data_IF_465470218977
#
_entry.id   IF_465470218977
#
_cell.length_a   1.000
_cell.length_b   1.000
_cell.length_c   1.000
_cell.angle_alpha   90.00
_cell.angle_beta   90.00
_cell.angle_gamma   90.00
#
_symmetry.space_group_name_H-M   'P 1'
#
loop_
_entity.id
_entity.type
_entity.pdbx_description
1 polymer ?
#
# COMPACT_ATOMS: atom_id res chain seq x y z
N UNK A 1 -8.73 -8.10 -69.38
CA UNK A 1 -9.33 -6.71 -68.77
C UNK A 1 -9.36 -7.17 -67.22
N UNK A 2 -8.50 -6.07 -66.30
CA UNK A 2 -8.62 -6.04 -65.00
C UNK A 2 -9.82 -6.60 -64.37
N UNK A 3 -9.19 -7.49 -62.89
CA UNK A 3 -9.66 -7.05 -61.79
C UNK A 3 -8.74 -8.35 -60.88
N UNK A 4 -7.32 -7.95 -60.34
CA UNK A 4 -7.31 -8.88 -59.08
C UNK A 4 -8.46 -8.78 -57.91
N UNK A 5 -8.87 -9.43 -57.38
CA UNK A 5 -9.59 -9.51 -56.46
C UNK A 5 -8.64 -9.87 -55.13
N UNK A 6 -8.06 -9.16 -54.27
CA UNK A 6 -6.73 -9.18 -53.45
C UNK A 6 -7.76 -9.62 -52.22
N UNK A 7 -7.21 -10.91 -52.16
CA UNK A 7 -7.63 -11.73 -50.75
C UNK A 7 -7.37 -11.15 -49.44
N UNK A 8 -7.22 -9.91 -49.00
CA UNK A 8 -6.90 -9.46 -47.75
C UNK A 8 -6.87 -10.18 -46.61
N UNK A 9 -5.72 -11.37 -46.47
CA UNK A 9 -5.47 -12.38 -44.85
C UNK A 9 -5.48 -11.46 -44.49
N UNK A 10 -7.08 -11.07 -43.62
CA UNK A 10 -6.49 -10.16 -42.20
C UNK A 10 -6.14 -11.11 -41.10
N UNK A 11 -4.60 -10.58 -40.59
CA UNK A 11 -4.16 -11.04 -39.83
C UNK A 11 -4.97 -10.92 -38.55
N UNK A 12 -5.75 -12.02 -38.13
CA UNK A 12 -6.07 -12.06 -36.89
C UNK A 12 -5.01 -11.73 -35.98
N UNK A 13 -4.55 -10.86 -35.31
CA UNK A 13 -3.87 -10.63 -34.47
C UNK A 13 -4.70 -11.14 -32.81
N UNK A 14 -4.22 -12.14 -32.59
CA UNK A 14 -4.45 -12.72 -31.43
C UNK A 14 -4.31 -11.91 -30.49
N UNK A 15 -5.22 -11.00 -29.85
CA UNK A 15 -4.91 -9.88 -28.59
C UNK A 15 -4.89 -11.29 -28.05
N UNK A 16 -3.51 -11.08 -27.21
CA UNK A 16 -3.47 -11.40 -25.65
C UNK A 16 -3.88 -10.60 -24.92
N UNK A 17 -4.74 -11.01 -24.25
CA UNK A 17 -5.53 -10.31 -22.90
C UNK A 17 -4.23 -10.62 -22.23
N UNK A 18 -3.49 -8.96 -22.23
CA UNK A 18 -2.45 -8.76 -20.96
C UNK A 18 -2.77 -9.19 -19.76
N UNK A 19 -2.31 -10.07 -19.02
CA UNK A 19 -2.96 -10.45 -18.07
C UNK A 19 -2.11 -9.97 -16.72
N UNK A 20 -3.23 -9.10 -16.48
CA UNK A 20 -3.41 -8.36 -15.21
C UNK A 20 -2.83 -8.78 -14.31
N UNK A 21 -1.06 -8.56 -14.33
CA UNK A 21 -0.59 -8.82 -12.84
C UNK A 21 -0.88 -8.06 -11.75
N UNK A 22 -2.17 -8.34 -11.16
CA UNK A 22 -2.12 -8.01 -9.92
C UNK A 22 -1.05 -7.78 -8.84
N UNK A 23 -1.14 -6.81 -8.36
CA UNK A 23 0.03 -6.14 -7.16
C UNK A 23 0.46 -6.44 -6.28
N UNK A 24 1.38 -6.96 -6.13
CA UNK A 24 2.01 -8.03 -4.91
C UNK A 24 1.38 -7.33 -3.77
N UNK A 25 1.14 -7.44 -2.71
CA UNK A 25 0.32 -7.83 -1.59
C UNK A 25 1.65 -8.36 -0.55
N UNK A 26 1.75 -7.92 0.74
CA UNK A 26 2.86 -8.26 1.82
C UNK A 26 1.77 -9.21 2.20
N UNK A 27 2.41 -10.46 3.00
CA UNK A 27 1.96 -11.50 3.05
C UNK A 27 1.29 -11.52 4.76
N UNK A 28 1.69 -10.78 5.69
CA UNK A 28 0.26 -10.05 6.63
C UNK A 28 -0.94 -9.67 6.29
N UNK A 29 -0.71 -9.30 5.28
CA UNK A 29 -2.32 -8.50 4.68
C UNK A 29 -3.14 -9.46 4.19
N UNK A 30 -2.07 -10.26 3.22
CA UNK A 30 -2.71 -11.21 2.77
C UNK A 30 -3.52 -12.70 3.50
N UNK A 31 -2.73 -12.59 4.66
CA UNK A 31 -3.05 -13.38 6.19
C UNK A 31 -4.39 -13.08 6.26
N UNK A 32 -4.76 -11.92 6.30
CA UNK A 32 -5.94 -11.23 7.22
C UNK A 32 -7.08 -10.77 5.78
N UNK A 33 -7.07 -10.52 5.04
CA UNK A 33 -7.53 -10.53 3.48
C UNK A 33 -7.85 -11.03 2.45
N UNK A 34 -7.94 -12.31 2.36
CA UNK A 34 -7.65 -13.49 1.78
C UNK A 34 -9.21 -13.92 1.67
N UNK A 35 -10.13 -14.00 1.27
CA UNK A 35 -11.20 -14.66 1.10
C UNK A 35 -11.05 -16.26 1.25
N UNK A 36 -12.27 -16.77 1.56
CA UNK A 36 -12.09 -18.55 1.71
C UNK A 36 -11.70 -19.20 -0.02
N UNK A 37 -12.02 -18.37 -0.55
CA UNK A 37 -11.92 -18.75 -2.67
C UNK A 37 -10.18 -18.20 -2.70
N UNK A 38 -9.62 -17.80 -2.18
CA UNK A 38 -7.95 -18.28 -1.68
C UNK A 38 -7.90 -16.45 -2.66
N UNK A 39 -8.80 -15.74 -3.21
CA UNK A 39 -8.63 -14.16 -3.60
C UNK A 39 -8.33 -13.11 -2.70
N UNK A 40 -7.48 -12.62 -2.50
CA UNK A 40 -7.12 -11.25 -2.19
C UNK A 40 -8.44 -10.38 -2.37
N UNK A 41 -9.32 -9.46 -1.40
CA UNK A 41 -10.26 -8.88 -1.56
C UNK A 41 -9.56 -7.08 -1.46
N UNK A 42 -9.18 -6.75 -2.88
CA UNK A 42 -8.78 -5.78 -3.31
C UNK A 42 -9.29 -4.12 -2.77
N UNK A 43 -10.91 -4.50 -2.54
CA UNK A 43 -11.85 -3.83 -1.81
C UNK A 43 -11.78 -3.21 -0.82
N UNK A 44 -11.13 -4.41 0.26
CA UNK A 44 -10.68 -3.80 1.70
C UNK A 44 -9.82 -2.83 1.80
N UNK A 45 -8.79 -2.40 0.87
CA UNK A 45 -8.00 -1.15 0.57
C UNK A 45 -8.86 0.14 -0.22
N UNK A 46 -9.09 -0.58 -1.75
CA UNK A 46 -9.80 0.65 -2.82
C UNK A 46 -11.12 0.84 -2.91
N UNK A 47 -11.83 -0.01 -2.42
CA UNK A 47 -13.61 0.25 -2.61
C UNK A 47 -13.60 -0.17 -4.10
N UNK A 48 -14.65 -0.09 -4.42
CA UNK A 48 -15.07 0.39 -5.93
C UNK A 48 -14.26 0.60 -7.13
N UNK A 49 -13.57 1.43 -6.49
CA UNK A 49 -12.44 2.19 -7.46
C UNK A 49 -12.22 1.24 -8.32
N UNK A 50 -12.19 1.66 -9.78
CA UNK A 50 -12.16 0.96 -10.90
C UNK A 50 -10.39 1.07 -10.83
N UNK A 51 -10.07 2.23 -10.74
CA UNK A 51 -8.85 2.44 -11.47
C UNK A 51 -7.76 2.52 -9.73
N UNK A 52 -7.21 1.74 -9.13
CA UNK A 52 -6.82 1.17 -7.89
C UNK A 52 -5.55 2.38 -7.86
N UNK A 53 -5.99 3.75 -6.84
CA UNK A 53 -5.22 4.42 -6.60
C UNK A 53 -4.46 4.36 -4.71
N UNK A 54 -4.31 5.20 -4.36
CA UNK A 54 -3.45 4.92 -3.15
C UNK A 54 -4.99 5.22 -2.14
N UNK A 55 -5.13 4.28 -1.60
CA UNK A 55 -6.10 4.34 -0.25
C UNK A 55 -6.41 5.42 0.33
N UNK A 56 -7.57 5.77 0.93
CA UNK A 56 -8.22 6.89 2.11
C UNK A 56 -7.48 5.68 3.17
N UNK A 57 -6.89 7.19 4.23
CA UNK A 57 -6.64 6.79 5.36
C UNK A 57 -7.56 5.90 6.23
N UNK A 58 -8.87 6.00 6.33
CA UNK A 58 -9.99 5.26 6.61
C UNK A 58 -9.95 4.40 6.25
N UNK A 59 -9.25 3.82 5.22
CA UNK A 59 -9.25 1.64 5.01
C UNK A 59 -8.18 1.33 6.01
N UNK A 60 -7.51 2.34 6.87
CA UNK A 60 -6.17 1.51 6.82
C UNK A 60 -6.92 1.38 8.88
N UNK A 61 -7.40 2.39 9.10
CA UNK A 61 -8.36 3.00 10.13
C UNK A 61 -9.24 2.09 10.55
N UNK A 62 -10.05 1.35 9.40
CA UNK A 62 -10.76 0.47 9.95
C UNK A 62 -10.54 -0.88 10.93
N UNK A 63 -9.63 -1.27 10.47
CA UNK A 63 -8.67 -2.61 11.09
C UNK A 63 -7.62 -2.04 12.26
N UNK A 64 -6.93 -0.89 11.75
CA UNK A 64 -5.75 -0.70 12.78
C UNK A 64 -6.41 0.38 13.50
N UNK A 65 -7.78 0.97 14.04
CA UNK A 65 -7.70 1.96 14.59
C UNK A 65 -7.62 3.82 14.21
N UNK A 66 -7.44 4.55 14.60
CA UNK A 66 -7.68 5.95 14.53
C UNK A 66 -5.86 6.73 14.40
N UNK A 67 -5.43 7.55 14.23
CA UNK A 67 -4.02 7.71 14.10
C UNK A 67 -3.63 8.13 15.45
N UNK A 68 -4.81 8.71 16.43
CA UNK A 68 -4.15 9.11 17.97
C UNK A 68 -4.13 7.65 18.66
N UNK A 69 -4.96 6.45 17.95
CA UNK A 69 -4.94 4.98 18.83
C UNK A 69 -3.70 4.48 18.69
N UNK A 70 -2.96 4.87 17.73
CA UNK A 70 -2.13 4.05 16.85
C UNK A 70 -0.92 4.27 17.58
N UNK A 71 -0.92 6.07 17.48
CA UNK A 71 0.08 6.93 18.39
C UNK A 71 0.48 6.58 19.59
N UNK A 72 -0.55 6.67 20.33
CA UNK A 72 -0.89 5.58 21.89
C UNK A 72 0.24 4.57 21.66
N UNK A 73 -0.30 3.50 21.02
CA UNK A 73 0.40 2.17 20.82
C UNK A 73 1.84 2.36 20.97
N UNK A 74 2.33 3.31 20.25
CA UNK A 74 4.05 3.26 19.82
C UNK A 74 4.51 4.80 20.50
N UNK A 75 3.63 4.75 21.68
CA UNK A 75 4.27 5.93 22.50
C UNK A 75 5.58 5.53 23.03
N UNK A 76 6.67 6.17 23.58
CA UNK A 76 7.51 6.06 23.86
C UNK A 76 7.66 6.06 25.47
N UNK A 77 8.35 4.94 26.07
CA UNK A 77 8.43 5.14 27.50
C UNK A 77 8.62 6.91 28.12
N UNK A 78 8.01 6.69 29.40
CA UNK A 78 7.36 8.44 29.82
C UNK A 78 9.19 8.54 30.65
N UNK A 79 9.61 7.78 30.80
CA UNK A 79 11.69 7.55 30.85
C UNK A 79 12.15 8.14 29.45
N UNK A 80 11.85 7.77 28.61
CA UNK A 80 12.81 7.93 27.52
C UNK A 80 13.93 8.79 26.92
N UNK A 81 14.95 8.92 27.44
CA UNK A 81 16.07 9.66 26.53
C UNK A 81 16.12 9.86 25.60
N UNK A 82 17.63 10.32 24.85
CA UNK A 82 18.05 10.55 23.29
C UNK A 82 18.03 9.81 23.23
N UNK A 83 18.60 8.34 23.18
CA UNK A 83 19.11 7.27 23.19
C UNK A 83 17.22 6.39 22.57
N UNK A 84 16.73 7.08 23.23
CA UNK A 84 15.05 5.94 21.92
C UNK A 84 14.93 6.90 21.27
N UNK A 85 14.47 6.46 19.71
CA UNK A 85 13.83 7.45 18.93
C UNK A 85 12.24 7.61 18.98
N UNK A 86 11.80 8.67 18.42
CA UNK A 86 10.84 9.73 18.48
C UNK A 86 10.20 8.43 18.29
N UNK A 87 8.35 9.03 18.67
CA UNK A 87 7.68 8.33 17.93
C UNK A 87 6.99 8.14 16.41
N UNK A 88 7.22 7.46 15.55
CA UNK A 88 6.68 7.11 14.73
C UNK A 88 5.47 7.92 14.17
N UNK A 89 4.17 7.72 14.79
CA UNK A 89 2.70 8.29 14.72
C UNK A 89 2.27 8.95 15.46
N UNK A 90 3.59 10.02 16.17
CA UNK A 90 3.14 11.33 16.72
C UNK A 90 4.66 12.17 16.59
N UNK A 91 5.20 12.62 15.25
CA UNK A 91 5.85 13.60 14.94
C UNK A 91 6.09 15.04 15.22
N UNK A 92 6.84 15.20 15.53
CA UNK A 92 7.41 16.83 16.12
C UNK A 92 6.72 17.40 14.96
N UNK A 93 6.82 17.61 13.56
CA UNK A 93 6.91 17.92 12.60
C UNK A 93 5.21 18.09 11.64
N UNK A 94 4.50 16.48 11.88
CA UNK A 94 3.14 16.67 11.38
C UNK A 94 2.35 16.16 12.43
N UNK A 95 2.36 15.97 13.83
CA UNK A 95 1.46 15.15 14.56
C UNK A 95 1.43 13.32 14.31
N UNK A 96 0.06 13.17 14.72
CA UNK A 96 -0.75 12.10 13.92
C UNK A 96 -1.20 12.18 12.46
N UNK A 97 -1.17 13.76 11.88
CA UNK A 97 -1.60 13.67 10.41
C UNK A 97 -0.97 13.41 9.29
N UNK A 98 0.19 12.57 9.23
CA UNK A 98 0.80 12.03 8.11
C UNK A 98 0.20 11.45 8.09
N UNK A 99 -0.02 10.99 6.32
CA UNK A 99 -0.65 9.91 6.01
C UNK A 99 -0.26 8.54 6.00
N UNK A 100 -0.58 7.34 6.61
CA UNK A 100 -0.03 5.99 6.70
C UNK A 100 0.75 5.37 5.95
N UNK A 101 0.61 5.37 4.39
CA UNK A 101 0.72 5.34 2.76
C UNK A 101 2.13 6.09 2.36
N UNK A 102 2.40 7.39 3.46
CA UNK A 102 3.89 7.88 3.10
C UNK A 102 5.24 7.05 3.93
N UNK A 103 4.62 6.37 4.78
CA UNK A 103 5.61 5.16 5.18
C UNK A 103 5.30 3.47 5.29
N UNK A 104 3.94 2.99 5.05
CA UNK A 104 3.68 2.11 4.99
C UNK A 104 3.27 1.80 3.41
N UNK A 105 3.71 1.08 2.96
CA UNK A 105 3.80 0.63 1.12
C UNK A 105 3.67 -0.24 0.47
N UNK A 106 2.33 -0.39 0.49
CA UNK A 106 1.78 -2.47 0.45
C UNK A 106 2.32 -2.78 -1.06
N UNK A 107 2.42 -2.20 -1.85
CA UNK A 107 2.70 -2.63 -3.16
C UNK A 107 4.07 -2.94 -4.07
N UNK A 108 4.68 -1.84 -2.77
CA UNK A 108 6.57 -1.56 -2.70
C UNK A 108 6.85 -2.08 -1.36
N UNK A 109 8.42 -1.64 -1.70
CA UNK A 109 8.72 -1.38 -0.51
C UNK A 109 8.57 -0.23 0.88
N UNK A 110 8.31 -0.46 1.69
CA UNK A 110 7.97 0.55 2.82
C UNK A 110 8.89 1.43 3.14
N UNK A 111 8.89 2.63 3.23
CA UNK A 111 10.35 3.33 4.10
C UNK A 111 9.85 4.33 5.20
N UNK A 112 10.81 4.61 5.73
CA UNK A 112 10.69 5.50 7.11
C UNK A 112 10.52 7.10 6.22
N UNK A 113 9.56 7.51 6.37
CA UNK A 113 9.68 9.09 5.29
C UNK A 113 10.15 10.17 6.31
N UNK A 114 10.90 10.20 7.73
CA UNK A 114 11.44 10.96 8.21
C UNK A 114 12.94 10.66 7.98
N UNK A 115 13.41 9.55 7.40
CA UNK A 115 14.72 9.19 6.80
C UNK A 115 14.69 10.50 5.59
N UNK A 116 13.64 10.73 5.06
CA UNK A 116 14.43 12.48 4.47
C UNK A 116 15.82 13.00 4.57
N UNK A 117 15.58 13.27 6.18
CA UNK A 117 16.39 14.38 7.07
C UNK A 117 17.15 13.52 8.07
N UNK A 118 16.27 12.19 8.42
CA UNK A 118 16.65 11.84 9.69
C UNK A 118 17.26 10.58 9.27
N UNK A 119 18.03 9.95 10.50
CA UNK A 119 18.36 8.29 10.56
C UNK A 119 18.00 7.43 11.63
N UNK A 120 16.42 7.19 11.63
CA UNK A 120 15.82 6.46 12.27
C UNK A 120 15.64 5.05 11.81
N UNK A 121 15.82 3.91 12.81
CA UNK A 121 15.81 2.24 12.05
C UNK A 121 14.45 2.02 12.62
N UNK A 122 13.72 2.19 13.41
CA UNK A 122 12.06 2.07 13.57
C UNK A 122 12.16 0.20 13.56
N UNK A 123 12.76 -0.55 14.74
CA UNK A 123 13.04 -2.04 14.06
C UNK A 123 11.36 -2.48 14.32
N UNK A 124 11.09 -2.09 15.14
CA UNK A 124 9.26 -2.71 15.29
C UNK A 124 8.45 -2.37 13.61
N UNK A 125 9.38 -1.71 12.67
CA UNK A 125 8.32 -1.31 11.38
C UNK A 125 8.10 -2.19 10.40
N UNK A 126 7.55 -3.06 10.74
CA UNK A 126 7.26 -4.42 9.12
C UNK A 126 7.56 -3.56 7.97
N UNK A 127 8.62 -4.33 7.00
CA UNK A 127 9.17 -3.56 5.65
C UNK A 127 8.55 -4.56 4.62
#
# INVERSE_FOLDING_TARGET
>A
MLKMISTVLVACALLLPGAANAMKIKDYHKEVMTAENGRVDCAACHGDAKRKTIPDATACEACHGTPEDVAKQTARPANAGHDVEPNPHDSLHYGTDLPCTYCHQEHKESKVYCNQCHEFTYPAMKR
#
